data_IF_737940519788
#
_entry.id   IF_737940519788
#
_cell.length_a   1.000
_cell.length_b   1.000
_cell.length_c   1.000
_cell.angle_alpha   90.00
_cell.angle_beta   90.00
_cell.angle_gamma   90.00
#
_symmetry.space_group_name_H-M   'P 1'
#
loop_
_entity.id
_entity.type
_entity.pdbx_description
1 polymer ?
#
# COMPACT_ATOMS: atom_id res chain seq x y z
N UNK A 1 -1.42 -11.16 -3.65
CA UNK A 1 -1.53 -9.58 -4.60
C UNK A 1 -2.70 -9.21 -5.18
N UNK A 2 -3.07 -8.37 -4.92
CA UNK A 2 -4.63 -8.02 -5.92
C UNK A 2 -4.06 -7.75 -7.67
N UNK A 3 -5.28 -8.34 -8.30
CA UNK A 3 -5.13 -8.50 -9.66
C UNK A 3 -5.17 -7.34 -10.95
N UNK A 4 -5.34 -6.46 -10.13
CA UNK A 4 -5.92 -5.26 -10.79
C UNK A 4 -4.46 -4.34 -10.82
N UNK A 5 -4.28 -4.15 -12.32
CA UNK A 5 -3.15 -3.45 -12.55
C UNK A 5 -3.71 -1.65 -12.10
N UNK A 6 -2.40 -0.75 -12.14
CA UNK A 6 -3.41 0.38 -12.10
C UNK A 6 -4.38 1.47 -13.56
N UNK A 7 -4.39 0.64 -14.28
CA UNK A 7 -4.67 0.76 -15.85
C UNK A 7 -6.19 0.43 -15.45
N UNK A 8 -6.53 -0.74 -14.93
CA UNK A 8 -7.97 -1.50 -14.57
C UNK A 8 -8.13 -0.55 -13.47
N UNK A 9 -7.42 -0.43 -12.49
CA UNK A 9 -8.01 0.41 -11.32
C UNK A 9 -8.25 1.74 -11.58
N UNK A 10 -7.88 2.25 -12.33
CA UNK A 10 -8.07 4.22 -12.63
C UNK A 10 -9.63 3.84 -13.93
N UNK A 11 -9.56 3.12 -14.29
CA UNK A 11 -10.93 2.91 -15.30
C UNK A 11 -11.87 2.25 -14.72
N UNK A 12 -11.90 1.11 -13.66
CA UNK A 12 -13.26 1.27 -12.55
C UNK A 12 -13.73 2.33 -11.86
N UNK A 13 -12.38 3.09 -11.42
CA UNK A 13 -13.05 4.39 -10.72
C UNK A 13 -13.66 5.50 -11.52
N UNK A 14 -12.99 5.58 -12.77
CA UNK A 14 -13.57 6.54 -13.41
C UNK A 14 -14.81 6.37 -14.22
N UNK A 15 -14.94 4.74 -14.64
CA UNK A 15 -16.55 4.57 -14.39
C UNK A 15 -17.36 4.86 -13.40
N UNK A 16 -17.08 4.18 -12.07
CA UNK A 16 -18.02 4.86 -11.25
C UNK A 16 -18.06 6.03 -10.59
N UNK A 17 -17.38 6.78 -10.70
CA UNK A 17 -17.61 8.68 -10.81
C UNK A 17 -18.51 9.01 -12.24
N UNK A 18 -18.51 8.30 -13.54
CA UNK A 18 -19.03 8.68 -14.28
C UNK A 18 -21.02 8.40 -14.48
N UNK A 19 -20.79 7.10 -13.75
CA UNK A 19 -22.03 6.57 -13.30
C UNK A 19 -22.62 7.52 -12.52
N UNK A 20 -21.99 8.02 -11.21
CA UNK A 20 -22.25 9.09 -10.00
C UNK A 20 -22.75 10.42 -10.92
N UNK A 21 -22.02 10.92 -11.85
CA UNK A 21 -21.81 12.01 -13.04
C UNK A 21 -21.04 12.85 -12.10
N UNK A 22 -19.91 12.61 -11.49
CA UNK A 22 -19.25 13.11 -10.23
C UNK A 22 -17.82 13.00 -11.20
N UNK A 23 -17.88 12.99 -12.52
CA UNK A 23 -16.48 12.57 -13.29
C UNK A 23 -15.89 13.77 -13.74
N UNK A 24 -16.52 15.19 -13.44
CA UNK A 24 -16.09 16.61 -14.14
C UNK A 24 -15.68 17.41 -12.60
N UNK A 25 -14.61 17.95 -12.97
CA UNK A 25 -13.91 18.93 -11.75
C UNK A 25 -15.03 19.41 -10.65
N UNK A 26 -15.34 20.15 -11.63
CA UNK A 26 -16.22 20.78 -10.37
C UNK A 26 -17.32 19.72 -9.42
N UNK A 27 -18.06 18.80 -10.32
CA UNK A 27 -18.83 17.74 -9.86
C UNK A 27 -18.24 16.88 -9.21
N UNK A 28 -17.19 16.57 -9.13
CA UNK A 28 -16.02 15.83 -8.23
C UNK A 28 -16.16 16.61 -6.87
N UNK A 29 -15.30 17.46 -6.97
CA UNK A 29 -15.42 18.86 -6.04
C UNK A 29 -16.72 19.04 -5.01
N UNK A 30 -17.57 18.88 -5.17
CA UNK A 30 -18.68 18.68 -4.77
C UNK A 30 -19.38 17.84 -4.04
N UNK A 31 -18.86 16.39 -4.94
CA UNK A 31 -19.56 15.36 -4.78
C UNK A 31 -19.14 14.97 -3.40
N UNK A 32 -17.58 15.11 -3.44
CA UNK A 32 -16.09 14.70 -2.37
C UNK A 32 -16.94 15.30 -0.83
N UNK A 33 -16.96 16.60 -1.07
CA UNK A 33 -17.53 17.45 0.46
C UNK A 33 -18.85 17.36 0.76
N UNK A 34 -19.68 16.33 0.07
CA UNK A 34 -21.02 16.60 0.52
C UNK A 34 -20.77 16.05 1.56
N UNK A 35 -21.50 16.52 2.97
CA UNK A 35 -21.81 15.81 4.35
C UNK A 35 -20.60 16.17 5.08
N UNK A 36 -19.33 17.02 4.40
CA UNK A 36 -18.70 17.31 5.10
C UNK A 36 -17.17 16.64 5.30
N UNK A 37 -16.83 15.32 4.69
CA UNK A 37 -16.01 14.37 4.17
C UNK A 37 -15.18 15.12 3.49
N UNK A 38 -13.52 14.81 3.84
CA UNK A 38 -12.51 14.91 2.91
C UNK A 38 -12.27 14.15 1.70
N UNK A 39 -12.95 13.13 2.04
CA UNK A 39 -12.21 11.45 1.01
C UNK A 39 -13.69 11.33 0.79
N UNK A 40 -14.02 9.69 -0.20
CA UNK A 40 -15.17 9.40 -0.10
C UNK A 40 -14.56 7.68 -0.97
N UNK A 41 -15.04 6.57 0.03
CA UNK A 41 -14.65 5.55 -0.33
C UNK A 41 -15.58 5.01 -1.92
N UNK A 42 -14.57 4.06 -2.13
CA UNK A 42 -15.49 3.50 -3.35
C UNK A 42 -14.37 2.18 -3.02
N UNK A 43 -15.73 0.78 -3.53
CA UNK A 43 -15.28 -0.40 -3.76
C UNK A 43 -15.31 -1.15 -5.28
N UNK A 44 -14.13 -1.43 -5.87
CA UNK A 44 -13.65 -2.08 -6.90
C UNK A 44 -14.18 -3.43 -7.15
N UNK A 45 -14.42 -4.21 -8.27
CA UNK A 45 -14.68 -5.48 -8.53
C UNK A 45 -14.02 -6.76 -7.68
N UNK A 46 -12.81 -6.20 -7.24
CA UNK A 46 -12.10 -7.28 -6.75
C UNK A 46 -12.35 -7.21 -5.41
N UNK A 47 -13.10 -6.40 -4.86
CA UNK A 47 -13.55 -6.33 -3.64
C UNK A 47 -12.92 -5.34 -2.22
N UNK A 48 -11.95 -4.75 -2.96
CA UNK A 48 -11.03 -3.84 -2.72
C UNK A 48 -11.38 -2.42 -2.44
N UNK A 49 -11.19 -2.04 -1.07
CA UNK A 49 -11.83 -0.57 -0.91
C UNK A 49 -10.43 0.86 -1.36
N UNK A 50 -11.27 1.88 -1.56
CA UNK A 50 -10.37 3.00 -2.32
C UNK A 50 -10.60 3.92 -2.15
N UNK A 51 -9.94 5.14 -1.22
CA UNK A 51 -10.24 6.48 -1.07
C UNK A 51 -10.00 7.38 -2.16
N UNK A 52 -10.44 7.58 -2.36
CA UNK A 52 -10.52 8.93 -3.01
C UNK A 52 -10.67 10.17 -2.69
N UNK A 53 -9.74 10.88 -2.85
CA UNK A 53 -9.56 12.57 -2.25
C UNK A 53 -9.62 13.80 -3.18
N UNK A 54 -9.00 15.11 -2.83
CA UNK A 54 -8.93 15.94 -3.41
C UNK A 54 -7.54 16.45 -4.29
N UNK A 55 -7.06 16.37 -5.67
CA UNK A 55 -5.67 16.21 -6.22
C UNK A 55 -5.07 17.66 -5.89
N UNK A 56 -3.83 17.57 -6.18
CA UNK A 56 -3.58 19.57 -5.76
C UNK A 56 -3.05 19.86 -7.29
N UNK A 57 -3.91 19.22 -8.46
CA UNK A 57 -3.58 19.99 -9.77
C UNK A 57 -4.72 19.56 -10.54
N UNK A 58 -5.30 20.38 -11.36
CA UNK A 58 -6.83 20.23 -11.72
C UNK A 58 -6.67 19.50 -13.29
N UNK A 59 -5.68 19.46 -13.27
CA UNK A 59 -5.75 17.86 -14.29
C UNK A 59 -5.73 16.56 -13.93
N UNK A 60 -5.00 16.71 -12.67
CA UNK A 60 -5.13 15.47 -11.67
C UNK A 60 -5.93 15.86 -10.68
N UNK A 61 -7.07 16.00 -10.93
CA UNK A 61 -7.84 16.63 -9.48
C UNK A 61 -8.40 15.31 -8.50
N UNK A 62 -8.41 13.70 -8.84
CA UNK A 62 -8.54 12.66 -8.04
C UNK A 62 -7.24 12.20 -7.73
N UNK A 63 -7.20 11.95 -6.19
CA UNK A 63 -6.34 11.62 -5.52
C UNK A 63 -6.89 10.09 -5.47
N UNK A 64 -5.95 8.66 -5.48
CA UNK A 64 -6.79 7.63 -5.40
C UNK A 64 -5.39 6.95 -4.04
N UNK A 65 -6.30 6.70 -2.79
CA UNK A 65 -5.59 5.71 -2.17
C UNK A 65 -5.76 4.47 -1.84
N UNK A 66 -5.32 3.39 -1.38
CA UNK A 66 -5.86 2.04 -0.66
C UNK A 66 -6.43 2.68 0.49
N UNK A 67 -8.04 1.92 0.78
CA UNK A 67 -8.83 2.21 1.92
C UNK A 67 -7.82 1.51 2.96
N UNK A 68 -8.07 1.79 4.66
CA UNK A 68 -7.75 1.64 5.58
C UNK A 68 -8.09 0.44 5.72
N UNK A 69 -6.97 -0.60 5.49
CA UNK A 69 -7.63 -2.33 5.77
C UNK A 69 -7.99 -2.80 4.70
N UNK A 70 -7.61 -2.21 3.18
CA UNK A 70 -8.48 -2.74 2.20
C UNK A 70 -7.44 -3.92 1.92
N UNK A 71 -8.64 -4.88 1.19
CA UNK A 71 -8.13 -6.04 0.44
C UNK A 71 -6.64 -5.65 -0.57
N UNK A 72 -5.89 -6.68 -0.12
CA UNK A 72 -4.87 -6.86 -0.67
C UNK A 72 -3.23 -5.59 -0.59
N UNK A 73 -3.77 -4.90 0.71
CA UNK A 73 -2.80 -4.10 1.43
C UNK A 73 -2.18 -4.56 2.07
N UNK A 74 -0.68 -4.15 2.30
CA UNK A 74 -0.21 -4.47 3.79
C UNK A 74 0.17 -3.49 4.63
N UNK A 75 -0.42 -3.11 5.51
CA UNK A 75 0.19 -1.96 6.55
C UNK A 75 0.94 -1.90 7.46
N UNK A 76 1.94 -1.28 7.40
CA UNK A 76 3.55 -1.57 7.82
C UNK A 76 3.97 -0.30 8.47
N UNK A 77 5.09 -0.01 9.88
CA UNK A 77 5.37 1.32 9.96
C UNK A 77 6.77 1.27 9.18
N UNK A 78 7.23 2.65 8.88
CA UNK A 78 8.37 2.58 7.93
C UNK A 78 9.18 1.52 7.95
N UNK A 79 9.91 1.89 9.66
CA UNK A 79 10.96 0.77 10.07
C UNK A 79 10.69 -0.95 9.23
N UNK A 80 9.48 -1.06 9.50
CA UNK A 80 9.36 -2.47 9.35
C UNK A 80 9.11 -2.63 7.49
N UNK A 81 9.03 -1.70 7.06
CA UNK A 81 9.25 -1.73 5.47
C UNK A 81 11.12 -1.17 5.21
N UNK A 82 11.65 -0.83 5.73
CA UNK A 82 13.10 -0.63 5.73
C UNK A 82 13.94 -1.86 6.22
N UNK A 83 13.40 -2.43 6.72
CA UNK A 83 13.69 -3.92 7.53
C UNK A 83 13.99 -4.79 6.85
N UNK A 84 12.67 -5.04 5.97
CA UNK A 84 12.26 -5.59 4.86
C UNK A 84 12.98 -5.28 3.82
N UNK A 85 13.20 -4.62 3.20
CA UNK A 85 14.21 -4.20 2.03
C UNK A 85 15.59 -4.19 2.54
N UNK A 86 15.90 -4.08 3.51
CA UNK A 86 17.77 -4.64 3.51
C UNK A 86 18.00 -5.95 3.64
N UNK A 87 16.85 -6.72 4.72
CA UNK A 87 17.41 -7.70 4.65
C UNK A 87 17.41 -8.80 3.16
N UNK A 88 16.15 -8.16 2.58
CA UNK A 88 15.85 -9.10 1.19
C UNK A 88 17.54 -8.29 -0.02
N UNK A 89 18.13 -7.28 0.07
CA UNK A 89 19.27 -6.67 0.31
C UNK A 89 20.50 -7.68 0.50
N UNK A 90 20.60 -7.68 1.77
CA UNK A 90 21.40 -8.13 2.03
C UNK A 90 21.65 -9.84 1.65
N UNK A 91 20.94 -10.46 1.99
CA UNK A 91 20.42 -11.92 1.11
C UNK A 91 20.81 -12.00 -0.11
N UNK A 92 20.14 -11.10 -0.78
CA UNK A 92 21.12 -11.28 -2.38
C UNK A 92 22.25 -11.00 -3.00
N UNK A 93 22.71 -9.94 -1.89
CA UNK A 93 24.68 -9.56 -2.03
C UNK A 93 24.64 -10.68 -1.25
N UNK A 94 24.73 -11.57 -0.83
CA UNK A 94 25.75 -12.53 0.11
C UNK A 94 25.22 -13.64 -0.02
N UNK A 95 24.34 -13.59 -1.54
CA UNK A 95 23.45 -15.17 -1.61
C UNK A 95 22.78 -16.52 -0.78
N UNK A 96 22.22 -15.20 0.08
CA UNK A 96 21.97 -16.44 1.47
C UNK A 96 20.76 -16.95 1.41
N UNK A 97 20.42 -18.13 1.65
CA UNK A 97 18.69 -19.40 0.98
C UNK A 97 17.92 -18.44 1.75
N UNK A 98 17.67 -17.96 2.62
CA UNK A 98 16.64 -17.20 3.69
C UNK A 98 16.93 -16.87 4.61
N UNK A 99 15.97 -16.10 4.81
CA UNK A 99 16.60 -15.16 6.73
C UNK A 99 15.80 -15.67 7.63
N UNK A 100 16.97 -15.93 8.56
CA UNK A 100 16.46 -16.15 10.11
C UNK A 100 16.36 -14.51 10.93
N UNK A 101 15.82 -14.76 12.10
CA UNK A 101 15.69 -14.15 13.04
C UNK A 101 17.26 -13.31 13.24
N UNK A 102 18.27 -14.20 13.38
CA UNK A 102 19.44 -13.45 13.67
C UNK A 102 19.73 -12.44 13.10
N UNK A 103 20.17 -13.29 11.84
CA UNK A 103 20.07 -12.26 10.06
C UNK A 103 19.50 -11.00 10.23
N UNK A 104 17.80 -10.90 10.42
CA UNK A 104 17.26 -9.95 10.55
C UNK A 104 17.34 -9.00 11.69
N UNK A 105 17.83 -9.14 12.82
CA UNK A 105 18.30 -8.58 13.84
C UNK A 105 19.54 -8.05 13.52
N UNK A 106 20.59 -9.06 12.73
CA UNK A 106 21.71 -8.13 12.56
C UNK A 106 21.88 -6.94 11.66
N UNK A 107 20.92 -6.92 10.61
CA UNK A 107 20.37 -6.19 9.62
C UNK A 107 20.08 -4.79 10.05
N UNK A 108 19.08 -5.18 10.99
CA UNK A 108 17.85 -4.24 12.24
C UNK A 108 19.42 -3.22 13.14
N UNK A 109 20.67 -4.00 13.06
CA UNK A 109 21.35 -3.32 14.18
C UNK A 109 22.29 -2.51 13.15
N UNK A 110 23.11 -2.91 12.30
CA UNK A 110 24.05 -2.67 11.69
C UNK A 110 23.49 -1.63 10.60
N UNK A 111 22.66 -2.36 10.08
CA UNK A 111 21.91 -1.17 8.79
C UNK A 111 20.46 0.51 9.37
N UNK A 112 20.00 0.10 10.33
CA UNK A 112 19.02 0.51 10.64
C UNK A 112 19.12 1.29 11.79
N UNK A 113 20.02 1.03 12.77
CA UNK A 113 20.53 1.26 14.01
C UNK A 113 19.19 0.68 14.58
N UNK A 114 18.31 0.03 14.78
CA UNK A 114 17.19 -0.14 15.44
C UNK A 114 17.38 -1.81 16.34
N UNK A 115 16.33 -1.77 17.48
CA UNK A 115 16.33 -2.31 18.61
C UNK A 115 15.65 -4.02 17.51
N UNK A 116 16.21 -5.07 18.29
CA UNK A 116 16.15 -6.72 17.71
C UNK A 116 14.70 -6.71 17.87
N UNK A 117 13.73 -7.68 16.82
CA UNK A 117 12.42 -7.72 17.14
C UNK A 117 12.49 -9.12 17.86
N UNK A 118 11.64 -9.46 18.85
CA UNK A 118 11.65 -10.66 19.56
C UNK A 118 11.25 -11.93 18.95
N UNK A 119 10.48 -11.97 18.28
CA UNK A 119 9.90 -13.22 16.81
C UNK A 119 9.72 -13.41 15.44
N UNK A 120 9.64 -13.66 14.70
CA UNK A 120 9.05 -13.25 13.55
C UNK A 120 7.35 -14.31 13.75
N UNK A 121 6.15 -13.36 13.90
CA UNK A 121 5.18 -14.12 14.01
C UNK A 121 4.65 -14.27 12.33
N UNK A 122 3.69 -14.95 11.97
CA UNK A 122 3.38 -15.33 10.55
C UNK A 122 2.39 -14.14 9.93
N UNK A 123 1.62 -13.42 11.23
CA UNK A 123 0.40 -11.84 11.45
C UNK A 123 1.22 -11.26 11.40
N UNK A 124 2.82 -10.81 11.25
CA UNK A 124 3.96 -9.96 11.48
C UNK A 124 3.40 -9.26 10.22
N UNK A 125 3.39 -7.54 10.06
CA UNK A 125 3.83 -7.08 8.84
C UNK A 125 5.33 -7.39 8.27
N UNK A 126 6.33 -7.66 9.05
CA UNK A 126 7.82 -8.01 8.57
C UNK A 126 7.66 -8.96 7.62
N UNK A 127 6.82 -10.12 7.99
CA UNK A 127 6.89 -11.63 7.22
C UNK A 127 6.42 -11.17 6.22
N UNK A 128 5.08 -10.97 6.37
CA UNK A 128 4.47 -10.63 5.33
C UNK A 128 5.14 -10.02 3.71
N UNK A 129 5.62 -8.91 4.44
CA UNK A 129 6.77 -8.36 3.12
C UNK A 129 7.65 -9.19 2.56
N UNK A 130 8.16 -9.75 3.53
CA UNK A 130 9.77 -10.46 3.09
C UNK A 130 9.11 -11.68 2.09
N UNK A 131 7.78 -12.34 2.44
CA UNK A 131 7.05 -13.04 1.33
C UNK A 131 6.70 -13.09 0.00
N UNK A 132 6.42 -11.24 -0.11
CA UNK A 132 5.72 -10.55 -0.92
C UNK A 132 7.18 -10.23 -1.77
N UNK A 133 8.69 -9.72 -1.47
CA UNK A 133 9.47 -9.70 -2.03
C UNK A 133 10.27 -10.59 -2.42
N UNK A 134 10.30 -11.75 -1.71
CA UNK A 134 10.86 -12.99 -2.29
C UNK A 134 10.20 -14.07 -3.14
N UNK A 135 8.87 -13.40 -3.83
CA UNK A 135 7.77 -13.97 -4.97
C UNK A 135 8.43 -13.25 -6.28
N UNK A 136 9.36 -12.10 -6.44
CA UNK A 136 9.33 -11.12 -7.24
C UNK A 136 11.34 -11.51 -7.85
#
# INVERSE_FOLDING_TARGET
MGKLTPIELTGFAKQILKERRAFKYELYKKWLYMGGDEYKLITLPDKSTWALRMGNKKENYIHIHPGRYSLHTIRVRALTLKTAICVMAYINIYKISSPNLELINNVRNEFLNAAPVKSLSLTSGLLRLLKVFSKV
#
